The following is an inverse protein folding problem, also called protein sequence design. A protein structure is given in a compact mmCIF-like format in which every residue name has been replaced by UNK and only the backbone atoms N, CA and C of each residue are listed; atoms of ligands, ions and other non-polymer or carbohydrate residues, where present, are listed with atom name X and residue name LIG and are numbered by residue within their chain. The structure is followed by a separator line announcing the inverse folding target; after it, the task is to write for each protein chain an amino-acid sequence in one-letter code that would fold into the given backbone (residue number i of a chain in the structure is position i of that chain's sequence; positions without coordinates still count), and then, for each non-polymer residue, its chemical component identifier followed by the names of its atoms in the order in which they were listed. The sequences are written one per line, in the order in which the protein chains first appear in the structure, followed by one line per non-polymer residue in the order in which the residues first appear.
data_IF_939565146136
#
_entry.id   IF_939565146136
#
_cell.length_a   1.000
_cell.length_b   1.000
_cell.length_c   1.000
_cell.angle_alpha   90.00
_cell.angle_beta   90.00
_cell.angle_gamma   90.00
#
_symmetry.space_group_name_H-M   'P 1'
#
loop_
_entity.id
_entity.type
_entity.pdbx_description
1 polymer ?
#
# COMPACT_ATOMS: atom_id res chain seq x y z
N UNK A 1 10.75 0.74 56.87
CA UNK A 1 9.92 1.03 58.13
C UNK A 1 9.82 -0.34 59.27
N UNK A 2 8.26 -1.09 59.00
CA UNK A 2 8.37 -2.30 60.18
C UNK A 2 10.02 -2.81 60.32
N UNK A 3 10.69 -3.26 59.01
CA UNK A 3 11.97 -3.97 59.45
C UNK A 3 12.62 -3.33 60.27
N UNK A 4 12.86 -2.01 60.70
CA UNK A 4 13.99 -1.12 61.46
C UNK A 4 13.20 -1.18 62.90
N UNK A 5 12.29 -1.23 62.76
CA UNK A 5 11.58 -1.18 64.26
C UNK A 5 11.54 -2.30 65.20
N UNK A 6 11.30 -3.62 64.10
CA UNK A 6 11.35 -5.08 64.70
C UNK A 6 13.05 -5.48 65.09
N UNK A 7 13.72 -4.59 64.22
CA UNK A 7 15.48 -4.93 65.04
C UNK A 7 15.35 -4.45 66.11
N UNK A 8 15.30 -2.92 66.60
CA UNK A 8 15.50 -2.42 67.12
C UNK A 8 14.76 -2.47 68.63
N UNK A 9 13.78 -3.14 68.88
CA UNK A 9 12.59 -4.11 69.19
C UNK A 9 13.40 -5.12 69.84
N UNK A 10 14.42 -5.87 69.78
CA UNK A 10 14.85 -6.78 70.00
C UNK A 10 15.64 -6.61 71.60
N UNK A 11 16.27 -5.72 71.64
CA UNK A 11 16.27 -4.70 73.06
C UNK A 11 15.15 -4.35 73.79
N UNK A 12 14.69 -5.49 75.29
CA UNK A 12 14.33 -5.33 76.03
C UNK A 12 14.03 -5.27 77.32
N UNK A 13 13.43 -4.12 78.11
CA UNK A 13 13.66 -3.58 79.66
C UNK A 13 12.74 -4.80 80.30
N UNK A 14 13.21 -5.48 81.24
CA UNK A 14 12.51 -5.89 82.60
C UNK A 14 13.30 -5.83 83.50
N UNK A 15 12.21 -4.90 85.07
CA UNK A 15 12.48 -4.16 85.61
C UNK A 15 11.46 -3.81 86.83
N UNK A 16 11.22 -3.34 88.12
CA UNK A 16 10.74 -2.87 88.90
C UNK A 16 11.23 -1.83 89.42
N UNK A 17 10.19 -0.73 89.53
CA UNK A 17 10.16 0.83 89.92
C UNK A 17 9.60 0.78 91.33
N UNK A 18 10.28 2.16 92.41
CA UNK A 18 9.60 2.14 93.12
C UNK A 18 8.17 2.80 93.39
N UNK A 19 7.12 2.89 93.85
CA UNK A 19 5.86 3.18 94.14
C UNK A 19 5.87 5.04 94.02
N UNK A 20 6.84 5.88 93.90
CA UNK A 20 6.78 6.56 93.58
C UNK A 20 6.62 7.25 92.22
N UNK A 21 6.96 6.40 91.23
CA UNK A 21 6.79 5.86 89.58
C UNK A 21 5.34 5.34 89.31
N UNK A 22 4.43 5.66 90.00
CA UNK A 22 2.89 5.68 89.90
C UNK A 22 2.57 5.93 88.21
N UNK A 23 2.59 7.59 87.76
CA UNK A 23 2.49 8.30 86.52
C UNK A 23 2.89 7.80 85.44
N UNK A 24 3.98 6.27 85.32
CA UNK A 24 4.17 5.85 84.17
C UNK A 24 3.24 4.65 83.86
N UNK A 25 2.58 4.85 82.37
CA UNK A 25 1.12 4.32 81.96
C UNK A 25 2.14 3.50 80.61
N UNK A 26 1.83 2.05 80.28
CA UNK A 26 2.37 1.53 78.92
C UNK A 26 1.94 2.25 77.56
N UNK A 27 2.74 2.55 77.07
CA UNK A 27 3.13 3.28 75.67
C UNK A 27 3.88 4.30 76.38
N UNK A 28 4.18 4.74 77.20
CA UNK A 28 5.51 5.94 77.91
C UNK A 28 6.94 5.54 77.25
N UNK A 29 7.30 6.29 77.18
CA UNK A 29 9.20 6.06 76.66
C UNK A 29 9.80 6.60 77.93
N UNK A 30 10.57 5.83 78.59
CA UNK A 30 11.40 5.76 79.31
C UNK A 30 13.32 5.66 78.92
N UNK A 31 14.08 6.71 79.49
CA UNK A 31 15.11 6.69 78.90
C UNK A 31 16.13 6.00 80.17
N UNK A 32 16.85 5.05 80.31
CA UNK A 32 17.57 4.26 81.16
C UNK A 32 19.10 4.49 80.91
N UNK A 33 19.96 4.89 81.76
CA UNK A 33 21.34 5.14 81.82
C UNK A 33 22.04 4.00 82.31
N UNK A 34 22.58 2.87 81.48
CA UNK A 34 23.40 2.27 81.67
C UNK A 34 24.65 2.07 80.73
N UNK A 35 26.41 1.59 81.48
CA UNK A 35 27.16 1.40 80.76
C UNK A 35 27.54 2.58 79.79
N UNK A 36 27.30 3.76 80.19
CA UNK A 36 27.94 5.22 79.82
C UNK A 36 26.70 5.52 78.23
N UNK A 37 25.58 4.64 78.32
CA UNK A 37 24.60 4.69 77.35
C UNK A 37 23.19 4.90 77.81
N UNK A 38 22.43 6.28 77.55
CA UNK A 38 20.86 6.45 77.41
C UNK A 38 19.99 5.74 76.53
N UNK A 39 19.58 4.78 77.01
CA UNK A 39 18.83 4.66 75.59
C UNK A 39 16.99 4.44 76.15
N UNK A 40 16.32 4.66 75.13
CA UNK A 40 14.80 4.71 75.39
C UNK A 40 14.52 4.09 75.22
N UNK A 41 13.41 3.15 76.03
CA UNK A 41 12.39 2.30 76.08
C UNK A 41 11.37 2.68 75.89
N UNK A 42 10.06 1.91 75.28
CA UNK A 42 8.74 2.41 75.09
C UNK A 42 8.21 1.09 76.42
N UNK A 43 7.09 1.32 77.67
CA UNK A 43 6.70 0.78 78.08
C UNK A 43 5.32 -0.27 77.32
N UNK A 44 5.62 -1.73 77.77
CA UNK A 44 4.66 -2.80 76.66
C UNK A 44 3.71 -2.78 77.44
N UNK A 45 4.29 -2.99 78.97
CA UNK A 45 2.88 -3.75 79.88
C UNK A 45 4.12 -3.29 81.27
N UNK A 46 3.16 -3.06 82.30
CA UNK A 46 2.33 -2.70 84.30
C UNK A 46 2.43 -3.81 84.38
N UNK A 47 2.68 -4.51 85.73
CA UNK A 47 2.47 -5.26 86.55
C UNK A 47 2.68 -4.63 87.99
N UNK A 48 1.34 -4.10 88.57
CA UNK A 48 1.37 -3.68 90.06
C UNK A 48 1.14 -4.65 91.15
N UNK A 49 2.02 -5.18 91.70
CA UNK A 49 2.44 -5.74 92.91
C UNK A 49 2.77 -5.03 94.04
N UNK A 50 3.42 -5.74 94.84
CA UNK A 50 4.34 -5.36 96.04
C UNK A 50 5.06 -4.17 95.30
N UNK A 51 5.48 -4.19 93.94
CA UNK A 51 6.38 -3.34 93.53
C UNK A 51 6.13 -3.29 91.91
N UNK A 52 6.17 -1.92 90.97
CA UNK A 52 5.89 -1.81 90.40
C UNK A 52 6.34 -2.26 89.04
N UNK A 53 5.97 -3.40 88.60
CA UNK A 53 7.08 -4.25 87.67
C UNK A 53 6.75 -4.22 86.09
N UNK A 54 7.54 -3.86 84.90
CA UNK A 54 7.93 -3.40 84.02
C UNK A 54 8.44 -3.97 83.41
N UNK A 55 7.72 -4.55 81.62
CA UNK A 55 8.46 -4.82 80.46
C UNK A 55 8.42 -3.66 79.57
N UNK A 56 9.17 -3.32 78.81
CA UNK A 56 9.04 -2.30 77.93
C UNK A 56 10.71 -2.70 76.46
N UNK A 57 10.37 -2.42 75.54
CA UNK A 57 11.07 -2.66 74.17
C UNK A 57 12.03 -1.02 73.71
N UNK A 58 12.88 -1.23 73.68
CA UNK A 58 13.69 -0.66 73.37
C UNK A 58 13.00 0.15 71.83
N UNK A 59 13.12 1.91 72.05
CA UNK A 59 12.08 2.39 70.85
C UNK A 59 13.28 3.95 69.94
N UNK A 60 13.38 4.00 68.56
CA UNK A 60 14.02 4.76 68.53
C UNK A 60 13.29 5.97 67.84
N UNK A 61 12.98 7.41 68.22
CA UNK A 61 12.53 8.53 67.10
C UNK A 61 12.66 8.69 66.36
N UNK A 62 13.82 8.54 65.34
CA UNK A 62 14.33 9.06 64.05
C UNK A 62 13.86 7.73 63.32
N UNK A 63 13.43 6.55 63.56
CA UNK A 63 12.35 5.63 63.14
C UNK A 63 11.17 6.12 62.06
N UNK A 64 10.53 6.69 63.03
CA UNK A 64 8.98 7.46 62.83
C UNK A 64 9.13 8.96 61.81
N UNK A 65 10.61 9.32 61.35
CA UNK A 65 9.87 10.27 60.73
C UNK A 65 11.31 9.89 59.67
N UNK A 66 11.05 9.16 58.75
CA UNK A 66 11.54 8.00 57.31
C UNK A 66 10.96 9.19 56.37
N UNK A 67 11.01 9.31 55.61
CA UNK A 67 9.77 9.93 54.59
C UNK A 67 9.71 8.53 53.86
N UNK A 68 8.28 8.81 53.23
CA UNK A 68 8.05 7.76 52.45
C UNK A 68 8.93 7.49 50.81
N UNK A 69 9.15 6.11 50.74
CA UNK A 69 10.08 6.36 49.38
C UNK A 69 9.16 7.17 48.59
N UNK A 70 10.09 6.96 47.05
CA UNK A 70 9.79 8.40 46.10
C UNK A 70 8.50 7.79 45.28
N UNK A 71 7.67 8.53 45.01
CA UNK A 71 6.20 8.18 44.52
C UNK A 71 6.49 7.93 42.93
N UNK A 72 6.53 6.34 42.73
CA UNK A 72 6.68 6.12 41.13
C UNK A 72 5.47 7.04 39.89
N UNK A 73 5.96 7.56 39.29
CA UNK A 73 4.82 8.47 38.23
C UNK A 73 4.27 7.69 37.23
N UNK A 74 3.18 7.65 37.10
CA UNK A 74 2.08 6.89 36.32
C UNK A 74 2.21 7.43 34.77
N UNK A 75 3.13 7.14 34.14
CA UNK A 75 2.59 7.48 32.68
C UNK A 75 1.61 7.37 32.22
N UNK A 76 0.69 7.74 31.93
CA UNK A 76 -0.55 7.54 30.59
C UNK A 76 0.53 7.65 29.09
N UNK A 77 0.06 6.35 28.58
CA UNK A 77 0.43 6.35 26.73
C UNK A 77 -0.12 7.68 26.06
N UNK A 78 -0.11 8.26 25.39
CA UNK A 78 -0.21 9.44 24.75
C UNK A 78 -1.31 8.98 23.57
N UNK A 79 -1.90 9.45 23.51
CA UNK A 79 -2.81 8.55 22.19
C UNK A 79 -2.25 9.04 20.87
N UNK A 80 -2.07 8.29 20.45
CA UNK A 80 -1.38 8.42 19.02
C UNK A 80 -2.93 9.20 17.94
N UNK A 81 -2.49 10.61 17.94
CA UNK A 81 -3.16 11.13 16.71
C UNK A 81 -2.62 10.51 15.25
N UNK A 82 -3.75 10.24 14.80
CA UNK A 82 -3.59 9.49 13.28
C UNK A 82 -4.29 10.87 12.36
N UNK A 83 -3.20 10.82 11.50
CA UNK A 83 -3.71 11.79 9.99
C UNK A 83 -4.57 11.02 9.25
N UNK A 84 -5.14 12.22 8.40
CA UNK A 84 -5.95 11.31 7.20
C UNK A 84 -5.01 10.46 5.99
N UNK A 85 -5.56 9.26 5.62
CA UNK A 85 -4.96 8.26 4.62
C UNK A 85 -4.17 9.38 3.38
N UNK A 86 -3.63 8.70 2.62
CA UNK A 86 -3.39 8.98 1.17
C UNK A 86 -3.28 7.41 0.45
N UNK A 87 -4.52 7.43 -0.09
CA UNK A 87 -5.36 6.27 -0.85
C UNK A 87 -5.33 6.62 -2.36
N UNK A 88 -4.80 5.34 -3.02
CA UNK A 88 -4.88 5.04 -4.76
C UNK A 88 -5.52 3.66 -4.89
N UNK A 89 -6.37 3.65 -5.37
CA UNK A 89 -7.55 2.68 -6.08
C UNK A 89 -7.30 2.45 -7.71
N UNK A 90 -6.51 1.64 -7.49
CA UNK A 90 -5.95 1.08 -8.87
C UNK A 90 -6.36 -0.03 -9.57
N UNK A 91 -6.97 0.60 -10.50
CA UNK A 91 -7.48 -0.75 -11.99
C UNK A 91 -5.95 -0.93 -12.73
N UNK A 92 -5.64 -2.27 -12.19
CA UNK A 92 -4.61 -2.82 -12.79
C UNK A 92 -4.82 -3.82 -13.70
N UNK A 93 -4.04 -4.27 -15.14
CA UNK A 93 -3.56 -5.63 -15.03
C UNK A 93 -3.29 -6.62 -14.28
N UNK A 94 -3.36 -7.70 -14.38
CA UNK A 94 -3.35 -8.52 -13.06
C UNK A 94 -1.65 -8.60 -12.92
N UNK A 95 -1.06 -9.05 -11.54
CA UNK A 95 0.24 -8.83 -11.36
C UNK A 95 0.39 -10.18 -10.54
N UNK A 96 -0.49 -10.59 -10.01
CA UNK A 96 0.21 -12.20 -9.72
C UNK A 96 -1.41 -13.23 -9.84
N UNK A 97 -1.08 -14.41 -10.44
CA UNK A 97 -1.44 -15.50 -10.85
C UNK A 97 -2.56 -16.10 -9.71
N UNK A 98 -2.57 -15.53 -7.90
CA UNK A 98 -3.10 -15.74 -6.87
C UNK A 98 -4.24 -14.73 -7.35
N UNK A 99 -4.09 -13.56 -7.78
CA UNK A 99 -5.10 -12.62 -7.82
C UNK A 99 -5.91 -12.80 -9.11
N UNK A 100 -7.31 -12.99 -8.99
CA UNK A 100 -8.34 -13.27 -10.27
C UNK A 100 -7.99 -11.67 -10.70
N UNK A 101 -8.11 -11.88 -12.36
CA UNK A 101 -7.88 -10.78 -13.13
C UNK A 101 -8.70 -9.32 -13.29
N UNK A 102 -9.80 -9.18 -12.47
CA UNK A 102 -10.75 -8.06 -12.30
C UNK A 102 -10.72 -8.13 -11.08
N UNK A 103 -9.57 -8.22 -10.56
CA UNK A 103 -9.88 -7.49 -9.02
C UNK A 103 -8.67 -6.24 -9.51
N UNK A 104 -9.23 -4.87 -8.75
CA UNK A 104 -8.24 -3.71 -8.60
C UNK A 104 -7.38 -3.95 -7.07
N UNK A 105 -6.48 -2.78 -7.03
CA UNK A 105 -5.40 -2.72 -6.24
C UNK A 105 -5.73 -1.75 -5.11
N UNK A 106 -5.57 -1.57 -4.03
CA UNK A 106 -5.47 -0.44 -2.74
C UNK A 106 -4.04 -0.62 -2.71
N UNK A 107 -3.74 0.78 -2.69
CA UNK A 107 -2.69 1.18 -1.84
C UNK A 107 -2.95 2.23 -1.16
N UNK A 108 -2.56 1.93 0.63
CA UNK A 108 -3.03 3.14 1.70
C UNK A 108 -1.39 3.54 2.49
N UNK A 109 -1.50 4.96 2.47
CA UNK A 109 -0.69 5.30 3.64
C UNK A 109 -0.94 6.24 4.44
N UNK A 110 -0.26 6.06 5.59
CA UNK A 110 -0.62 7.01 6.56
C UNK A 110 0.28 7.38 7.71
N UNK A 111 0.74 8.71 8.27
CA UNK A 111 1.62 8.89 9.03
C UNK A 111 1.48 9.42 10.27
N UNK A 112 1.30 8.97 11.57
CA UNK A 112 1.40 7.74 11.75
C UNK A 112 1.07 6.46 11.27
N UNK A 113 1.02 5.38 10.65
CA UNK A 113 0.53 4.40 10.09
C UNK A 113 -0.36 3.73 11.01
N UNK A 114 -1.48 3.36 10.92
CA UNK A 114 -2.52 2.93 11.73
C UNK A 114 -2.75 1.48 12.69
N UNK A 115 -0.88 0.67 12.34
CA UNK A 115 -1.63 -0.48 12.40
C UNK A 115 -1.99 -1.73 11.36
N UNK A 116 -3.71 -1.05 10.90
CA UNK A 116 -4.46 -1.79 9.90
C UNK A 116 -5.42 -0.30 9.78
N UNK A 117 -5.76 -0.56 8.39
CA UNK A 117 -6.62 0.27 7.31
C UNK A 117 -8.11 -0.84 6.82
N UNK A 118 -8.90 -0.15 6.75
CA UNK A 118 -10.10 -0.80 6.54
C UNK A 118 -10.73 0.46 5.32
N UNK A 119 -10.81 -0.69 4.56
CA UNK A 119 -11.40 0.66 3.02
C UNK A 119 -13.63 -0.54 3.53
N UNK A 120 -13.86 0.31 3.41
CA UNK A 120 -15.52 -0.22 3.62
C UNK A 120 -16.26 0.56 2.47
N UNK A 121 -16.96 0.12 1.92
CA UNK A 121 -18.05 0.38 0.55
C UNK A 121 -19.57 0.64 0.68
N UNK A 122 -20.15 1.18 -0.02
CA UNK A 122 -21.74 0.84 -0.05
C UNK A 122 -22.31 1.34 -1.61
N UNK A 123 -23.19 1.25 -2.27
CA UNK A 123 -24.00 1.62 -3.00
C UNK A 123 -24.46 2.87 -3.09
N UNK A 124 -24.37 3.37 -1.87
CA UNK A 124 -25.09 4.98 -1.76
C UNK A 124 -24.37 5.50 -0.45
N UNK A 125 -25.09 6.58 0.17
CA UNK A 125 -23.86 7.70 1.10
C UNK A 125 -23.87 6.65 2.63
N UNK A 126 -24.46 5.54 2.82
CA UNK A 126 -24.68 5.24 4.04
C UNK A 126 -25.12 3.63 3.74
N UNK A 127 -24.84 3.53 5.36
CA UNK A 127 -24.81 1.34 4.76
C UNK A 127 -23.60 1.22 4.52
N UNK A 128 -22.53 1.40 4.54
CA UNK A 128 -21.46 1.04 4.98
C UNK A 128 -20.64 -0.22 5.43
N UNK A 129 -20.39 -1.10 4.48
CA UNK A 129 -19.75 -2.89 4.72
C UNK A 129 -18.18 -2.13 4.23
N UNK A 130 -17.91 -3.75 5.78
CA UNK A 130 -16.21 -3.66 5.24
C UNK A 130 -15.95 -4.20 4.06
N UNK A 131 -15.60 -4.17 3.19
CA UNK A 131 -14.64 -4.61 1.95
C UNK A 131 -13.52 -5.41 2.51
N UNK A 132 -12.21 -4.67 2.63
CA UNK A 132 -11.00 -5.76 3.01
C UNK A 132 -10.51 -4.64 4.06
N UNK A 133 -9.48 -5.26 4.96
CA UNK A 133 -8.05 -4.28 5.85
C UNK A 133 -7.01 -5.00 5.29
N UNK A 134 -5.90 -3.98 5.59
CA UNK A 134 -5.05 -3.94 4.78
C UNK A 134 -3.64 -3.27 6.24
N UNK A 135 -3.41 -4.11 6.48
CA UNK A 135 -1.82 -4.63 7.07
C UNK A 135 -0.95 -3.93 6.96
N UNK A 136 -0.39 -3.28 6.54
CA UNK A 136 0.68 -2.67 5.62
C UNK A 136 0.37 -1.34 5.15
N UNK A 137 1.55 -0.23 5.18
CA UNK A 137 1.30 1.07 4.78
C UNK A 137 1.67 1.01 3.52
N UNK A 138 1.33 1.09 1.98
CA UNK A 138 1.89 1.54 0.89
C UNK A 138 3.07 2.32 1.23
N UNK A 139 3.87 2.03 -0.33
CA UNK A 139 5.02 2.54 -0.76
C UNK A 139 4.41 4.04 -1.86
N UNK A 140 3.93 4.74 -1.37
CA UNK A 140 3.51 5.60 -2.30
C UNK A 140 4.22 7.26 -2.63
N UNK A 141 3.41 8.30 -3.23
CA UNK A 141 4.37 9.07 -3.41
C UNK A 141 3.51 10.37 -4.55
N UNK A 142 4.73 11.12 -4.98
CA UNK A 142 4.43 11.66 -6.67
C UNK A 142 5.22 12.25 -7.52
N UNK A 143 4.72 12.33 -8.44
CA UNK A 143 5.80 13.10 -9.49
C UNK A 143 6.44 14.25 -9.04
N UNK A 144 7.98 14.20 -8.38
CA UNK A 144 8.26 15.42 -8.88
C UNK A 144 8.70 16.53 -9.85
N UNK A 145 8.57 16.15 -10.90
CA UNK A 145 9.03 16.65 -12.01
C UNK A 145 7.93 16.16 -13.33
N UNK A 146 7.12 16.70 -14.60
CA UNK A 146 6.80 15.78 -15.44
C UNK A 146 7.06 15.17 -15.74
N UNK A 147 6.42 14.07 -16.24
CA UNK A 147 7.48 12.76 -16.99
C UNK A 147 6.64 13.07 -18.58
N UNK A 148 7.05 13.03 -19.47
CA UNK A 148 7.02 13.02 -20.83
C UNK A 148 6.99 11.33 -21.24
N UNK A 149 6.04 11.17 -22.43
CA UNK A 149 5.89 9.92 -23.08
C UNK A 149 7.55 9.43 -23.53
N UNK A 150 7.51 8.23 -22.52
CA UNK A 150 8.34 7.41 -23.43
C UNK A 150 8.49 6.30 -24.21
N UNK A 151 9.04 5.71 -24.78
CA UNK A 151 9.73 4.46 -25.79
C UNK A 151 8.40 2.97 -25.03
N UNK A 152 8.22 1.92 -25.85
CA UNK A 152 7.79 0.88 -25.60
C UNK A 152 8.87 -0.28 -26.19
N UNK A 153 9.01 -1.47 -25.52
CA UNK A 153 9.51 -2.55 -25.80
C UNK A 153 10.88 -2.18 -25.94
N UNK A 154 11.71 -1.31 -25.00
CA UNK A 154 12.97 -0.83 -25.25
C UNK A 154 13.04 0.02 -23.88
N UNK A 155 14.55 0.16 -23.62
CA UNK A 155 14.67 0.78 -22.69
C UNK A 155 14.52 2.29 -22.49
N UNK A 156 14.04 3.00 -21.81
CA UNK A 156 14.50 4.67 -21.71
C UNK A 156 15.23 5.03 -21.03
N UNK A 157 16.34 5.29 -21.61
CA UNK A 157 17.66 5.90 -21.64
C UNK A 157 17.53 7.38 -21.18
N UNK A 158 16.99 8.17 -22.14
CA UNK A 158 16.51 9.50 -22.08
C UNK A 158 15.64 10.37 -21.11
N UNK A 159 14.50 9.41 -20.71
CA UNK A 159 13.81 10.24 -19.59
C UNK A 159 14.06 9.91 -18.41
N UNK A 160 14.17 10.98 -17.07
CA UNK A 160 14.62 10.61 -15.73
C UNK A 160 12.95 11.05 -15.25
N UNK A 161 12.40 10.07 -14.63
CA UNK A 161 11.73 9.85 -13.53
C UNK A 161 11.97 10.27 -11.94
N UNK A 162 11.36 11.59 -11.78
CA UNK A 162 11.70 12.27 -10.72
C UNK A 162 10.26 12.24 -9.78
N UNK A 163 10.85 11.32 -8.49
CA UNK A 163 9.74 11.40 -7.59
C UNK A 163 9.80 11.77 -6.23
N UNK A 164 8.98 12.26 -5.48
CA UNK A 164 8.96 12.17 -4.01
C UNK A 164 7.91 11.02 -3.15
N UNK A 165 9.03 10.42 -2.68
CA UNK A 165 8.33 9.04 -2.10
C UNK A 165 8.06 9.31 -0.31
N UNK A 166 6.76 9.15 0.29
CA UNK A 166 5.73 8.98 1.18
C UNK A 166 6.95 8.63 2.49
N UNK A 167 7.31 7.28 2.46
CA UNK A 167 8.06 6.41 3.06
C UNK A 167 9.10 5.25 2.46
N UNK A 168 9.76 4.86 2.61
CA UNK A 168 10.60 3.73 2.41
C UNK A 168 12.17 4.09 1.76
N UNK A 169 12.89 3.76 1.26
CA UNK A 169 13.88 3.77 0.31
C UNK A 169 13.79 3.22 -1.12
N UNK A 170 14.38 3.72 -2.04
CA UNK A 170 14.81 2.84 -3.48
C UNK A 170 16.01 2.51 -3.53
N UNK A 171 16.34 1.52 -4.04
CA UNK A 171 17.44 0.66 -4.49
C UNK A 171 17.85 0.82 -5.95
N UNK A 172 19.21 0.54 -6.70
CA UNK A 172 19.18 0.18 -8.54
C UNK A 172 19.31 -1.07 -8.05
N UNK A 173 18.68 -1.93 -9.49
CA UNK A 173 18.91 -3.21 -9.66
C UNK A 173 19.65 -3.58 -10.88
N UNK A 174 19.97 -4.57 -11.09
CA UNK A 174 20.41 -5.20 -12.18
C UNK A 174 19.39 -5.37 -13.23
N UNK A 175 19.84 -5.70 -14.29
CA UNK A 175 18.89 -5.61 -15.45
C UNK A 175 18.58 -6.97 -15.32
N UNK A 176 18.64 -8.18 -15.06
CA UNK A 176 18.15 -9.27 -14.55
C UNK A 176 17.08 -9.81 -13.71
N UNK A 177 17.46 -8.52 -12.21
CA UNK A 177 16.63 -8.03 -11.31
C UNK A 177 15.11 -7.37 -11.94
N UNK A 178 15.78 -6.72 -12.85
CA UNK A 178 14.80 -5.46 -13.16
C UNK A 178 13.76 -6.71 -14.52
N UNK A 179 14.24 -7.85 -15.29
CA UNK A 179 13.24 -8.32 -15.82
C UNK A 179 12.98 -9.36 -15.19
N UNK A 180 13.21 -9.82 -13.74
CA UNK A 180 12.20 -10.45 -12.92
C UNK A 180 11.43 -9.70 -11.98
N UNK A 181 10.77 -8.42 -12.85
CA UNK A 181 10.22 -7.81 -12.12
C UNK A 181 9.70 -6.61 -10.67
N UNK A 182 11.58 -6.52 -10.62
CA UNK A 182 11.80 -5.75 -9.80
C UNK A 182 11.43 -4.33 -9.95
N UNK A 183 11.71 -3.21 -9.12
CA UNK A 183 11.47 -2.18 -9.11
C UNK A 183 10.18 -1.11 -10.01
N UNK A 184 9.26 -2.81 -9.62
CA UNK A 184 7.74 -2.21 -10.77
C UNK A 184 6.76 -1.08 -10.14
N UNK A 185 5.98 0.19 -10.57
CA UNK A 185 5.70 1.49 -10.03
C UNK A 185 4.56 1.42 -10.58
N UNK A 186 3.44 2.14 -10.30
CA UNK A 186 2.71 2.51 -11.46
C UNK A 186 2.26 4.26 -10.94
N UNK A 187 2.36 4.65 -12.17
CA UNK A 187 1.86 6.20 -12.21
C UNK A 187 0.72 6.25 -12.86
N UNK A 188 -0.39 7.71 -11.87
CA UNK A 188 -1.26 8.24 -12.82
C UNK A 188 -1.07 8.89 -13.36
N UNK A 189 -1.25 8.56 -14.50
CA UNK A 189 -1.34 9.41 -15.93
C UNK A 189 -2.17 10.23 -16.28
N UNK A 190 -3.67 10.04 -15.92
CA UNK A 190 -4.75 10.39 -16.09
C UNK A 190 -5.83 10.27 -14.71
N UNK A 191 -6.54 10.45 -14.18
CA UNK A 191 -7.64 10.45 -13.16
C UNK A 191 -8.13 8.76 -13.57
N UNK A 192 -7.50 7.76 -12.55
CA UNK A 192 -7.51 6.38 -12.80
C UNK A 192 -7.10 5.58 -13.91
N UNK A 193 -6.13 6.23 -14.75
CA UNK A 193 -5.44 5.49 -15.59
C UNK A 193 -3.98 5.42 -14.86
N UNK A 194 -3.66 4.08 -15.00
CA UNK A 194 -2.30 4.24 -14.02
C UNK A 194 -1.58 3.12 -15.56
N UNK A 195 0.04 3.81 -15.55
CA UNK A 195 0.62 3.15 -16.49
C UNK A 195 1.59 2.32 -15.41
N UNK A 196 2.03 1.49 -16.08
CA UNK A 196 2.77 0.85 -15.08
C UNK A 196 4.29 0.70 -15.90
N UNK A 197 5.05 0.79 -14.72
CA UNK A 197 6.82 1.09 -15.14
C UNK A 197 7.40 0.63 -14.61
N UNK A 198 8.90 -0.29 -14.94
CA UNK A 198 9.78 -0.10 -13.95
C UNK A 198 11.35 0.55 -14.14
N UNK A 199 12.05 0.36 -13.09
CA UNK A 199 13.22 1.84 -13.05
C UNK A 199 14.86 0.97 -13.03
N UNK A 200 15.43 0.50 -13.55
CA UNK A 200 16.80 0.23 -13.32
C UNK A 200 17.86 0.55 -12.17
N UNK A 201 18.24 2.00 -12.51
CA UNK A 201 18.59 3.10 -11.43
C UNK A 201 17.98 3.82 -10.79
N UNK A 202 18.08 3.73 -9.37
CA UNK A 202 17.91 4.87 -8.31
C UNK A 202 19.08 5.70 -7.57
N UNK A 203 18.72 7.37 -7.73
CA UNK A 203 19.42 7.71 -7.16
C UNK A 203 18.66 8.68 -6.24
N UNK A 204 19.20 9.01 -4.87
CA UNK A 204 18.70 9.71 -3.68
C UNK A 204 19.21 11.38 -4.11
N UNK A 205 18.40 12.22 -4.17
CA UNK A 205 18.99 13.39 -4.11
C UNK A 205 19.10 14.59 -3.41
N UNK A 206 17.40 14.38 -2.68
CA UNK A 206 17.75 14.79 -1.20
C UNK A 206 16.66 13.89 -0.29
N UNK A 207 16.30 14.22 1.09
CA UNK A 207 15.20 13.50 1.72
C UNK A 207 13.96 12.88 1.19
N UNK A 208 13.64 11.64 0.82
CA UNK A 208 12.73 11.34 -0.22
C UNK A 208 12.67 11.48 -1.32
N UNK A 209 13.13 12.35 -2.30
CA UNK A 209 13.40 12.44 -3.53
C UNK A 209 14.44 12.01 -4.16
N UNK A 210 13.89 10.93 -5.48
CA UNK A 210 14.83 10.49 -6.25
C UNK A 210 15.00 10.62 -7.37
N UNK A 211 15.58 10.49 -8.07
CA UNK A 211 16.25 10.64 -9.64
C UNK A 211 15.83 8.77 -10.33
N UNK A 212 15.07 8.70 -10.73
CA UNK A 212 14.95 6.88 -11.04
C UNK A 212 15.39 7.18 -12.94
N UNK A 213 15.96 6.38 -13.23
CA UNK A 213 16.87 6.20 -15.30
C UNK A 213 16.76 4.69 -15.28
N UNK A 214 16.68 4.44 -16.02
CA UNK A 214 16.80 2.76 -17.42
C UNK A 214 15.24 2.62 -16.93
N UNK A 215 14.13 3.10 -17.51
CA UNK A 215 13.50 2.81 -17.58
C UNK A 215 12.12 1.97 -18.16
N UNK A 216 11.43 1.11 -18.04
CA UNK A 216 10.77 0.14 -18.95
C UNK A 216 9.52 1.10 -18.60
N UNK A 217 8.88 1.07 -20.15
CA UNK A 217 7.25 1.58 -20.19
C UNK A 217 6.77 0.74 -20.34
N UNK A 218 5.30 1.22 -19.98
CA UNK A 218 4.27 0.39 -20.28
C UNK A 218 3.52 -0.91 -20.05
N UNK A 219 4.36 -1.65 -19.11
CA UNK A 219 4.70 -2.80 -18.80
C UNK A 219 3.50 -3.21 -18.48
N UNK A 220 2.84 -4.80 -18.50
CA UNK A 220 1.86 -5.66 -18.49
C UNK A 220 0.38 -4.89 -19.55
N UNK A 221 0.81 -4.32 -20.51
CA UNK A 221 -0.13 -4.64 -21.47
C UNK A 221 -0.53 -2.91 -21.38
N UNK A 222 0.24 -1.61 -20.66
CA UNK A 222 -0.64 -0.52 -20.49
C UNK A 222 0.16 0.42 -21.07
N UNK A 223 0.44 0.28 -22.61
CA UNK A 223 0.67 1.17 -23.55
C UNK A 223 0.21 2.12 -23.97
N UNK A 224 -1.28 2.01 -23.93
CA UNK A 224 -1.97 2.87 -24.22
C UNK A 224 -1.90 4.42 -22.94
N UNK A 225 -1.60 3.74 -21.41
CA UNK A 225 -1.93 4.54 -20.58
C UNK A 225 -0.25 5.27 -20.11
N UNK A 226 0.53 5.28 -21.51
CA UNK A 226 1.99 6.19 -21.55
C UNK A 226 0.96 7.76 -21.79
N UNK A 227 1.27 8.61 -20.83
CA UNK A 227 0.97 9.86 -20.76
C UNK A 227 1.81 10.60 -22.24
N UNK A 228 0.91 11.19 -23.36
CA UNK A 228 2.03 12.55 -23.75
C UNK A 228 3.21 13.29 -22.77
N UNK A 229 2.04 13.70 -21.67
CA UNK A 229 2.89 14.85 -20.94
C UNK A 229 2.24 14.07 -19.17
N UNK A 230 2.73 13.12 -18.20
CA UNK A 230 2.47 13.08 -16.75
C UNK A 230 2.97 14.17 -15.88
N UNK A 231 1.68 15.39 -15.01
CA UNK A 231 2.37 15.97 -14.75
C UNK A 231 2.68 16.23 -13.35
N UNK A 232 3.84 17.07 -13.10
CA UNK A 232 4.17 16.82 -11.49
C UNK A 232 2.77 16.89 -10.77
N UNK A 233 3.34 16.38 -9.47
CA UNK A 233 2.14 15.94 -8.56
C UNK A 233 1.44 14.52 -8.95
N UNK A 234 1.40 14.18 -9.92
CA UNK A 234 0.68 13.11 -10.15
C UNK A 234 1.03 11.67 -9.12
N UNK A 235 0.10 10.47 -8.69
CA UNK A 235 0.46 10.14 -7.96
C UNK A 235 1.10 8.90 -8.41
N UNK A 236 2.22 8.62 -7.54
CA UNK A 236 3.10 7.22 -7.74
C UNK A 236 2.70 6.22 -6.26
N UNK A 237 3.02 4.60 -6.83
CA UNK A 237 2.65 3.60 -6.13
C UNK A 237 3.52 2.76 -6.64
N UNK A 238 4.57 2.32 -5.61
CA UNK A 238 5.31 0.93 -5.82
C UNK A 238 4.88 -0.05 -5.65
N UNK A 239 4.78 -1.00 -6.33
CA UNK A 239 4.01 -2.29 -7.07
C UNK A 239 4.56 -3.82 -6.07
N UNK A 240 4.72 -3.73 -4.61
CA UNK A 240 4.94 -4.63 -4.01
C UNK A 240 3.91 -5.50 -3.14
N UNK A 241 4.52 -5.78 -2.13
CA UNK A 241 3.22 -6.83 -1.33
C UNK A 241 2.56 -5.93 -0.54
N UNK A 242 2.54 -4.98 -0.36
CA UNK A 242 1.87 -3.76 0.68
C UNK A 242 0.65 -3.50 -0.01
N UNK A 243 0.71 -3.67 -1.40
CA UNK A 243 -1.17 -3.51 -2.02
C UNK A 243 -2.22 -4.86 -1.61
N UNK A 244 -2.85 -4.57 -1.61
CA UNK A 244 -4.24 -4.99 -1.30
C UNK A 244 -5.17 -5.63 -2.29
N UNK A 245 -5.35 -6.42 -3.06
CA UNK A 245 -6.45 -6.40 -3.78
C UNK A 245 -7.73 -6.26 -3.17
N UNK A 246 -8.46 -5.79 -3.63
CA UNK A 246 -10.14 -5.60 -3.29
C UNK A 246 -11.15 -6.63 -3.50
N UNK A 247 -11.64 -7.57 -2.44
CA UNK A 247 -12.48 -8.45 -2.68
C UNK A 247 -13.88 -8.27 -3.56
N UNK A 248 -13.33 -7.54 -4.64
CA UNK A 248 -14.47 -7.43 -5.43
C UNK A 248 -15.02 -8.32 -6.21
N UNK A 249 -16.06 -8.70 -6.85
CA UNK A 249 -16.47 -9.48 -7.50
C UNK A 249 -16.89 -9.09 -9.32
N UNK A 250 -16.98 -9.88 -10.03
CA UNK A 250 -16.84 -9.65 -11.47
C UNK A 250 -18.06 -8.89 -11.83
N UNK A 251 -19.62 -9.34 -11.37
CA UNK A 251 -20.62 -8.37 -10.85
C UNK A 251 -20.44 -7.06 -10.64
N UNK A 252 -19.75 -6.44 -9.52
CA UNK A 252 -19.09 -5.51 -9.21
C UNK A 252 -19.04 -3.87 -9.95
N UNK A 253 -18.38 -4.57 -11.41
CA UNK A 253 -17.64 -4.05 -12.94
C UNK A 253 -18.36 -3.19 -12.94
N UNK A 254 -17.72 -1.73 -13.41
CA UNK A 254 -19.08 -0.88 -14.02
C UNK A 254 -19.70 -0.17 -13.17
N UNK A 255 -20.03 -0.81 -12.00
CA UNK A 255 -20.82 0.48 -10.86
C UNK A 255 -19.83 1.42 -9.53
N UNK A 256 -20.42 2.58 -9.94
CA UNK A 256 -19.98 3.50 -9.11
C UNK A 256 -19.90 3.17 -7.75
N UNK A 257 -19.08 3.02 -6.69
CA UNK A 257 -19.22 2.24 -5.27
C UNK A 257 -18.38 3.99 -4.50
N UNK A 258 -19.23 4.19 -3.57
CA UNK A 258 -18.95 5.22 -2.36
C UNK A 258 -17.92 4.24 -1.56
N UNK A 259 -16.28 4.74 -1.74
CA UNK A 259 -15.37 3.96 -0.92
C UNK A 259 -14.76 4.78 0.81
N UNK A 260 -14.98 4.65 1.79
CA UNK A 260 -14.09 5.30 3.00
C UNK A 260 -12.96 4.63 3.28
N UNK A 261 -12.10 5.36 3.29
CA UNK A 261 -10.69 4.41 3.93
C UNK A 261 -10.40 5.20 4.79
N UNK A 262 -9.71 4.26 5.96
CA UNK A 262 -8.95 5.01 7.24
C UNK A 262 -8.31 3.85 8.07
N UNK A 263 -8.23 4.24 9.65
CA UNK A 263 -8.29 3.57 10.75
C UNK A 263 -9.32 2.45 10.78
N UNK A 264 -8.93 1.19 10.92
CA UNK A 264 -9.69 -0.04 11.04
C UNK A 264 -10.42 -0.01 12.64
N UNK A 265 -9.74 0.96 13.68
CA UNK A 265 -10.38 1.23 14.56
C UNK A 265 -11.85 2.05 14.45
N UNK A 266 -11.50 3.02 13.29
CA UNK A 266 -12.58 3.87 13.29
C UNK A 266 -13.69 3.33 13.20
N UNK A 267 -14.44 4.31 13.31
CA UNK A 267 -16.41 4.20 12.43
C UNK A 267 -16.26 4.65 11.04
N UNK A 268 -16.73 3.62 9.98
CA UNK A 268 -16.77 4.31 7.99
C UNK A 268 -17.36 5.82 8.82
N UNK A 269 -18.01 6.16 9.45
CA UNK A 269 -18.50 7.56 9.51
C UNK A 269 -17.62 8.54 9.79
N UNK A 270 -16.68 8.46 10.45
CA UNK A 270 -15.38 9.27 11.05
C UNK A 270 -14.92 10.02 10.16
N UNK A 271 -14.49 11.60 10.84
CA UNK A 271 -14.48 12.18 10.10
C UNK A 271 -12.45 11.72 9.50
N UNK A 272 -12.71 10.83 10.42
CA UNK A 272 -10.85 10.68 9.52
C UNK A 272 -10.71 10.21 8.35
N UNK A 273 -11.96 9.24 7.76
CA UNK A 273 -11.89 8.41 6.91
C UNK A 273 -11.88 9.19 5.12
N UNK A 274 -10.62 8.76 4.99
CA UNK A 274 -11.03 9.70 3.29
C UNK A 274 -12.25 9.11 2.47
N UNK A 275 -12.62 9.50 2.30
CA UNK A 275 -14.36 9.18 1.50
C UNK A 275 -14.13 9.84 -0.21
N UNK A 276 -14.13 8.63 -1.22
CA UNK A 276 -13.56 8.78 -2.55
C UNK A 276 -15.01 7.48 -3.70
N UNK A 277 -15.23 8.47 -4.12
CA UNK A 277 -16.09 7.56 -5.52
C UNK A 277 -15.40 6.48 -6.63
N UNK A 278 -15.60 5.38 -6.46
CA UNK A 278 -14.62 4.15 -7.22
C UNK A 278 -15.16 3.52 -8.29
N UNK A 279 -14.70 3.44 -9.49
CA UNK A 279 -15.36 2.66 -10.86
C UNK A 279 -14.66 1.21 -11.16
N UNK A 280 -14.79 -0.08 -10.43
CA UNK A 280 -13.61 -1.08 -10.86
C UNK A 280 -14.27 -1.37 -12.53
N UNK A 281 -13.53 -1.10 -13.26
CA UNK A 281 -13.78 -1.80 -14.94
C UNK A 281 -13.25 -2.86 -15.17
N UNK A 282 -12.44 -3.51 -14.62
CA UNK A 282 -11.97 -4.70 -14.73
C UNK A 282 -10.79 -4.79 -15.92
N UNK A 283 -10.00 -3.78 -15.31
CA UNK A 283 -8.56 -3.93 -16.89
C UNK A 283 -7.67 -4.85 -16.32
N UNK A 284 -7.58 -5.90 -15.88
CA UNK A 284 -7.26 -7.16 -15.66
C UNK A 284 -7.27 -8.08 -16.81
N UNK A 285 -8.98 -7.71 -17.18
CA UNK A 285 -9.70 -8.15 -18.32
C UNK A 285 -9.63 -8.36 -19.72
N UNK A 286 -9.09 -6.96 -19.86
CA UNK A 286 -9.30 -6.56 -20.79
C UNK A 286 -8.15 -6.83 -21.87
N UNK A 287 -8.49 -7.29 -22.92
CA UNK A 287 -6.93 -7.70 -24.10
C UNK A 287 -6.01 -6.61 -24.29
N UNK A 288 -4.96 -6.82 -24.57
CA UNK A 288 -3.75 -6.60 -24.69
C UNK A 288 -3.96 -5.99 -26.45
N UNK A 289 -3.26 -4.97 -26.67
CA UNK A 289 -3.55 -4.57 -28.31
C UNK A 289 -2.26 -5.34 -29.01
N UNK A 290 -2.78 -6.18 -30.32
CA UNK A 290 -2.00 -6.92 -31.30
C UNK A 290 -0.52 -5.99 -31.33
N UNK A 291 -0.28 -6.70 -32.08
CA UNK A 291 0.94 -6.41 -32.40
C UNK A 291 1.77 -6.52 -33.72
N UNK A 292 2.87 -5.78 -34.30
CA UNK A 292 3.89 -6.38 -35.29
C UNK A 292 2.57 -6.06 -37.06
N UNK A 293 1.66 -5.41 -36.97
CA UNK A 293 1.31 -5.38 -37.74
C UNK A 293 1.78 -5.53 -39.69
N UNK A 294 1.62 -6.16 -40.33
CA UNK A 294 2.29 -5.93 -41.41
C UNK A 294 1.24 -5.84 -42.64
N UNK A 295 1.48 -5.10 -43.29
CA UNK A 295 0.26 -4.83 -44.92
C UNK A 295 1.16 -5.16 -46.40
N UNK A 296 0.89 -6.16 -47.16
CA UNK A 296 1.30 -6.34 -48.49
C UNK A 296 0.31 -5.94 -49.15
N UNK A 297 1.01 -5.91 -50.02
CA UNK A 297 0.23 -5.12 -51.38
C UNK A 297 0.06 -6.57 -52.37
N UNK A 298 -1.01 -7.34 -53.07
CA UNK A 298 -0.98 -8.51 -53.62
C UNK A 298 -1.08 -8.26 -55.36
N UNK A 299 -1.42 -9.42 -55.85
CA UNK A 299 -0.52 -9.50 -57.48
C UNK A 299 -2.29 -8.64 -58.02
N UNK A 300 -3.42 -9.02 -57.31
CA UNK A 300 -4.66 -8.76 -57.43
C UNK A 300 -4.93 -7.41 -56.98
N UNK A 301 -3.68 -6.10 -56.63
CA UNK A 301 -4.08 -4.92 -56.06
C UNK A 301 -5.29 -4.85 -54.80
N UNK A 302 -5.29 -6.43 -54.26
CA UNK A 302 -5.71 -6.56 -52.45
C UNK A 302 -4.39 -6.19 -51.77
N UNK A 303 -4.79 -5.58 -50.49
CA UNK A 303 -4.15 -5.37 -49.09
C UNK A 303 -4.19 -6.76 -48.26
N UNK A 304 -3.28 -7.79 -48.23
CA UNK A 304 -3.11 -8.36 -47.07
C UNK A 304 -2.76 -8.07 -45.58
N UNK A 305 -3.26 -7.89 -45.28
CA UNK A 305 -2.85 -7.03 -43.35
C UNK A 305 -3.21 -8.22 -42.33
N UNK A 306 -1.85 -8.93 -41.82
CA UNK A 306 -1.40 -9.41 -40.91
C UNK A 306 -0.94 -8.86 -39.65
N UNK A 307 -1.25 -9.58 -38.14
CA UNK A 307 -1.01 -9.16 -36.89
C UNK A 307 -0.32 -10.67 -36.03
N UNK A 308 0.63 -9.78 -34.76
CA UNK A 308 0.56 -11.14 -34.01
C UNK A 308 -0.72 -10.46 -32.58
N UNK A 309 -0.78 -11.77 -31.73
CA UNK A 309 -1.58 -12.08 -31.20
C UNK A 309 -0.98 -11.51 -29.69
N UNK A 310 -1.44 -10.91 -28.92
CA UNK A 310 -0.75 -10.98 -27.05
C UNK A 310 -2.02 -11.41 -26.47
N UNK A 311 -0.95 -12.13 -25.10
CA UNK A 311 -2.11 -12.66 -24.50
C UNK A 311 -1.59 -12.26 -23.11
N UNK A 312 -2.30 -12.29 -22.40
CA UNK A 312 -2.15 -10.97 -20.91
C UNK A 312 -1.82 -12.32 -19.72
N UNK A 313 -1.96 -13.22 -19.63
CA UNK A 313 -1.30 -14.10 -19.10
C UNK A 313 -0.35 -14.12 -18.69
N UNK A 314 0.28 -14.27 -17.14
CA UNK A 314 1.71 -14.01 -16.67
C UNK A 314 2.62 -15.18 -17.50
N UNK A 315 2.18 -16.03 -17.76
CA UNK A 315 2.93 -17.50 -18.48
C UNK A 315 3.20 -16.96 -19.99
N UNK A 316 2.78 -15.75 -20.41
CA UNK A 316 2.51 -15.70 -22.27
C UNK A 316 3.90 -15.42 -22.74
N UNK A 317 4.81 -14.78 -21.62
CA UNK A 317 6.70 -14.66 -21.87
C UNK A 317 7.21 -15.87 -21.20
N UNK A 318 6.53 -17.18 -21.31
CA UNK A 318 7.36 -18.28 -20.92
C UNK A 318 8.08 -19.25 -22.30
N UNK A 319 9.22 -19.23 -22.73
CA UNK A 319 10.02 -19.74 -23.65
C UNK A 319 9.53 -21.80 -23.48
N UNK A 320 8.81 -21.89 -22.32
CA UNK A 320 8.76 -23.58 -22.26
C UNK A 320 7.50 -24.11 -22.51
N UNK A 321 6.36 -23.17 -22.93
CA UNK A 321 4.83 -23.21 -23.19
C UNK A 321 4.87 -23.47 -24.99
N UNK A 322 4.37 -24.85 -25.12
CA UNK A 322 4.48 -24.59 -26.47
C UNK A 322 3.84 -23.82 -27.89
N UNK A 323 2.89 -23.48 -26.94
CA UNK A 323 1.70 -22.05 -27.36
C UNK A 323 1.98 -21.20 -26.52
N UNK A 324 1.52 -20.02 -27.12
CA UNK A 324 0.94 -18.81 -26.05
C UNK A 324 0.43 -18.62 -25.46
N UNK A 325 -0.65 -18.96 -24.07
CA UNK A 325 -1.51 -18.92 -23.51
C UNK A 325 -2.98 -18.47 -24.63
N UNK A 326 -3.95 -18.62 -23.83
CA UNK A 326 -5.21 -18.31 -24.32
C UNK A 326 -5.92 -17.59 -23.45
N UNK A 327 -5.81 -16.59 -22.89
CA UNK A 327 -6.84 -16.07 -21.72
C UNK A 327 -7.98 -16.05 -22.04
N UNK A 328 -8.65 -15.42 -23.23
CA UNK A 328 -10.06 -15.12 -23.94
C UNK A 328 -10.46 -16.43 -24.44
N UNK A 329 -12.16 -16.82 -24.22
CA UNK A 329 -12.59 -17.90 -24.30
C UNK A 329 -12.56 -17.94 -25.84
N UNK A 330 -12.10 -17.58 -26.83
CA UNK A 330 -11.87 -17.45 -28.64
C UNK A 330 -11.06 -16.33 -29.03
N UNK A 331 -10.08 -17.15 -30.07
CA UNK A 331 -9.52 -15.28 -30.87
C UNK A 331 -10.08 -15.31 -31.56
N UNK A 332 -10.98 -13.56 -31.25
CA UNK A 332 -11.92 -12.60 -32.11
C UNK A 332 -11.04 -11.44 -32.43
N UNK A 333 -11.36 -11.32 -33.14
CA UNK A 333 -10.66 -9.14 -33.96
C UNK A 333 -11.77 -9.02 -34.19
N UNK A 334 -11.81 -7.25 -33.83
CA UNK A 334 -12.19 -6.13 -34.45
C UNK A 334 -11.10 -5.12 -35.33
N UNK A 335 -11.29 -5.00 -36.84
CA UNK A 335 -10.47 -4.36 -37.42
C UNK A 335 -11.60 -2.65 -37.62
N UNK A 336 -10.81 -1.65 -37.75
CA UNK A 336 -11.21 -0.64 -37.97
C UNK A 336 -10.50 0.11 -39.02
N UNK A 337 -10.94 0.58 -40.39
CA UNK A 337 -9.96 1.17 -41.28
C UNK A 337 -10.51 2.66 -41.37
N UNK A 338 -9.40 3.35 -40.75
CA UNK A 338 -9.75 4.95 -40.78
C UNK A 338 -9.31 5.65 -41.64
N UNK A 339 -9.84 6.97 -41.98
CA UNK A 339 -8.91 7.87 -42.38
C UNK A 339 -9.17 9.28 -42.15
N UNK A 340 -7.59 10.23 -41.66
CA UNK A 340 -7.69 10.72 -40.47
C UNK A 340 -8.42 10.37 -39.06
N UNK A 341 -9.48 10.58 -38.42
CA UNK A 341 -9.98 10.37 -37.36
C UNK A 341 -11.77 9.57 -37.56
N UNK A 342 -11.50 9.60 -39.13
CA UNK A 342 -12.90 9.13 -39.44
C UNK A 342 -12.96 7.50 -39.77
N UNK A 343 -13.65 6.80 -38.83
CA UNK A 343 -14.25 5.37 -39.28
C UNK A 343 -14.24 4.84 -40.51
N UNK A 344 -13.86 4.49 -41.78
CA UNK A 344 -13.98 4.37 -43.49
C UNK A 344 -15.12 3.03 -43.48
N UNK A 345 -14.69 2.15 -42.32
CA UNK A 345 -14.92 0.40 -42.33
C UNK A 345 -14.40 -0.07 -41.13
N UNK A 346 -15.58 -0.61 -40.20
CA UNK A 346 -15.74 -1.58 -39.70
C UNK A 346 -15.60 -3.25 -39.91
N UNK A 347 -14.73 -4.49 -39.73
CA UNK A 347 -15.00 -5.49 -39.66
C UNK A 347 -14.94 -6.19 -38.01
N UNK A 348 -15.97 -6.58 -37.99
CA UNK A 348 -16.47 -7.29 -36.44
C UNK A 348 -15.97 -9.06 -36.82
N UNK A 349 -15.60 -9.60 -35.71
CA UNK A 349 -15.69 -10.95 -35.69
C UNK A 349 -14.39 -11.75 -36.52
N UNK A 350 -13.27 -11.43 -37.08
CA UNK A 350 -12.46 -11.75 -37.52
C UNK A 350 -11.94 -12.90 -36.69
N UNK A 351 -11.68 -14.38 -36.75
CA UNK A 351 -11.51 -15.35 -36.14
C UNK A 351 -10.08 -15.95 -36.16
N UNK A 352 -9.33 -15.05 -37.50
CA UNK A 352 -7.67 -15.23 -37.65
C UNK A 352 -7.07 -13.75 -37.67
N UNK A 353 -5.57 -13.75 -36.79
CA UNK A 353 -5.39 -12.63 -36.97
C UNK A 353 -4.80 -12.15 -38.26
N UNK A 354 -5.64 -11.75 -39.78
CA UNK A 354 -5.50 -11.81 -40.72
C UNK A 354 -7.00 -10.76 -41.43
N UNK A 355 -6.69 -10.05 -42.73
CA UNK A 355 -7.77 -9.56 -43.29
C UNK A 355 -7.35 -9.53 -44.44
N UNK A 356 -7.87 -9.50 -45.07
CA UNK A 356 -7.68 -9.23 -46.90
C UNK A 356 -8.39 -7.80 -47.30
N UNK A 357 -7.61 -6.61 -47.30
CA UNK A 357 -9.14 -5.54 -47.66
C UNK A 357 -8.85 -5.41 -49.14
N UNK A 358 -9.89 -5.83 -50.14
CA UNK A 358 -9.75 -5.90 -51.39
C UNK A 358 -9.86 -4.81 -51.82
N UNK A 359 -9.53 -4.74 -53.83
CA UNK A 359 -9.15 -3.71 -54.34
C UNK A 359 -10.75 -2.82 -54.13
N UNK A 360 -11.73 -3.84 -54.30
CA UNK A 360 -13.42 -3.26 -54.15
C UNK A 360 -13.50 -2.11 -53.10
N UNK A 361 -13.25 -3.17 -52.08
CA UNK A 361 -13.16 -2.01 -50.66
C UNK A 361 -12.63 -1.05 -50.64
N UNK A 362 -11.14 -1.17 -51.31
CA UNK A 362 -10.51 0.14 -51.16
C UNK A 362 -10.93 1.14 -51.94
N UNK A 363 -11.55 0.61 -53.52
CA UNK A 363 -12.33 2.10 -54.05
C UNK A 363 -13.67 2.13 -53.17
N UNK A 364 -14.52 1.37 -52.77
CA UNK A 364 -15.43 2.09 -52.30
C UNK A 364 -15.28 2.93 -51.23
N UNK A 365 -14.01 2.66 -50.25
CA UNK A 365 -14.04 3.68 -48.60
C UNK A 365 -12.86 4.76 -49.30
N UNK A 366 -12.00 4.80 -50.13
CA UNK A 366 -11.18 5.76 -50.70
C UNK A 366 -11.49 5.94 -51.97
N UNK A 367 -12.03 5.98 -53.05
CA UNK A 367 -11.89 6.16 -54.90
C UNK A 367 -11.13 5.25 -55.42
N UNK A 368 -9.95 4.83 -55.03
CA UNK A 368 -9.06 4.44 -55.63
C UNK A 368 -8.47 3.40 -54.33
N UNK A 369 -7.31 2.63 -55.20
CA UNK A 369 -6.19 2.55 -54.78
C UNK A 369 -5.41 3.03 -53.67
N UNK A 370 -5.06 3.02 -52.28
CA UNK A 370 -4.08 4.13 -51.11
C UNK A 370 -2.94 3.38 -51.32
N UNK A 371 -1.96 4.42 -50.60
CA UNK A 371 -0.60 3.74 -50.66
C UNK A 371 -0.05 3.65 -49.00
N UNK A 372 -1.12 4.08 -48.21
CA UNK A 372 -0.81 3.74 -46.83
C UNK A 372 -2.36 3.50 -46.51
N UNK A 373 -2.40 2.60 -45.23
CA UNK A 373 -3.58 2.38 -44.08
C UNK A 373 -3.55 2.71 -42.96
N UNK A 374 -4.62 3.42 -41.88
CA UNK A 374 -4.65 3.82 -40.60
C UNK A 374 -5.54 2.86 -40.57
N UNK A 375 -5.22 2.08 -39.51
CA UNK A 375 -5.91 1.01 -38.97
C UNK A 375 -5.97 0.86 -37.63
N UNK A 376 -7.08 0.49 -36.59
CA UNK A 376 -7.33 -0.13 -35.17
C UNK A 376 -7.62 -1.67 -35.31
N UNK A 377 -6.76 -2.06 -34.62
CA UNK A 377 -7.09 -3.85 -34.84
C UNK A 377 -7.57 -3.97 -32.59
N UNK A 378 -8.52 -4.30 -32.16
CA UNK A 378 -8.94 -5.01 -30.83
C UNK A 378 -8.96 -6.31 -31.11
N UNK A 379 -8.42 -7.00 -29.88
CA UNK A 379 -8.74 -8.11 -29.62
C UNK A 379 -10.45 -8.11 -28.59
N UNK A 380 -10.75 -9.08 -29.00
CA UNK A 380 -12.31 -9.60 -28.15
C UNK A 380 -12.26 -9.93 -27.00
N UNK A 381 -12.21 -9.54 -25.90
CA UNK A 381 -12.67 -10.60 -24.50
C UNK A 381 -13.79 -10.16 -23.91
N UNK A 382 -13.98 -11.04 -22.69
CA UNK A 382 -15.00 -11.10 -22.08
C UNK A 382 -15.93 -10.12 -22.04
N UNK A 383 -15.42 -8.51 -21.70
CA UNK A 383 -15.60 -7.18 -21.93
C UNK A 383 -15.98 -7.05 -22.84
N UNK A 384 -15.79 -7.18 -24.00
CA UNK A 384 -15.79 -6.56 -25.44
C UNK A 384 -14.68 -6.64 -26.31
N UNK A 385 -14.28 -4.90 -26.70
CA UNK A 385 -12.88 -4.94 -27.46
C UNK A 385 -12.01 -4.26 -26.23
N UNK A 386 -10.69 -5.02 -26.51
CA UNK A 386 -9.26 -4.74 -25.88
C UNK A 386 -9.27 -3.47 -26.27
N UNK A 387 -7.40 -3.09 -24.98
CA UNK A 387 -7.13 -1.72 -26.26
C UNK A 387 -6.56 -2.22 -27.48
N UNK A 388 -6.93 -1.07 -28.10
CA UNK A 388 -6.71 -0.74 -29.71
C UNK A 388 -5.31 -0.80 -29.97
N UNK A 389 -4.72 -1.84 -31.20
CA UNK A 389 -3.32 -1.39 -31.82
C UNK A 389 -3.83 -0.55 -32.94
N UNK A 390 -3.84 0.66 -32.97
CA UNK A 390 -3.46 2.15 -33.56
C UNK A 390 -2.12 2.13 -34.97
N UNK A 391 -2.83 2.29 -35.17
CA UNK A 391 -1.15 2.60 -36.53
C UNK A 391 -1.66 2.63 -37.83
N UNK A 392 -0.23 3.41 -38.46
CA UNK A 392 -0.56 3.97 -39.96
C UNK A 392 0.74 2.80 -40.88
N UNK A 393 0.54 1.84 -41.26
CA UNK A 393 1.02 1.12 -42.48
C UNK A 393 1.14 1.34 -43.59
N UNK A 394 2.34 1.99 -44.02
CA UNK A 394 3.06 2.47 -45.28
C UNK A 394 2.79 0.68 -45.87
N UNK A 395 2.46 0.80 -47.35
CA UNK A 395 2.26 0.20 -47.93
C UNK A 395 3.73 -0.26 -48.86
N UNK A 396 4.48 -0.95 -48.11
CA UNK A 396 5.83 -1.81 -48.95
C UNK A 396 5.55 -2.34 -50.54
N UNK A 397 6.07 -1.59 -51.46
CA UNK A 397 6.02 -2.20 -52.62
C UNK A 397 7.11 -3.15 -52.75
N UNK A 398 7.04 -4.35 -53.06
CA UNK A 398 7.97 -5.11 -52.86
C UNK A 398 8.91 -5.17 -54.31
N UNK A 399 10.36 -5.04 -53.73
CA UNK A 399 11.05 -4.98 -54.52
C UNK A 399 11.38 -6.38 -55.49
#
# INVERSE_FOLDING_TARGET
RALMEAWVGRETLSTSLPPSQLALDPGDVVSLANDGRLIDYRITKINDALSRGIEAIRTDAALYDLPPGQYRAVTLPTATVYGPPEVALMDLPQLLDSVPPHRPYAAIYAKPWYGTAAIWRSATTSGFTLLDTIPQAAHMGVLAADLPAGPTSRFDLGSELMIDLSSGTLTSVTDLELFAGANTLAVESAPGVWEILQFGNATLISAGRYSLKRLLRGQRGTEDAIGNLVLSGAKIVLLDTSLQPLSLAVADLGIAWNMRTGPASAAPSDTIMQAQSFTPNGRGLVPFAPVQARLRRLANGDLALRWLRRDRALAADSWVLMQVPQSEASEIYDLEIMSGGAVMRTVTGLTTPAFTYTAAMQSADFGAAIPSLTIRIYQIGALGRGVPFATTLTIKESL
#
